data_IF_507811010209
#
_entry.id   IF_507811010209
#
_cell.length_a   1.000
_cell.length_b   1.000
_cell.length_c   1.000
_cell.angle_alpha   90.00
_cell.angle_beta   90.00
_cell.angle_gamma   90.00
#
_symmetry.space_group_name_H-M   'P 1'
#
loop_
_entity.id
_entity.type
_entity.pdbx_description
1 polymer ?
#
# COMPACT_ATOMS: atom_id res chain seq x y z
N UNK A 1 -7.20 5.01 -10.36
CA UNK A 1 -6.99 5.46 -9.22
C UNK A 1 -5.87 4.46 -8.87
N UNK A 2 -4.31 4.08 -8.65
CA UNK A 2 -3.79 3.15 -8.41
C UNK A 2 -3.60 3.26 -6.96
N UNK A 3 -4.35 2.44 -6.48
CA UNK A 3 -4.18 1.98 -4.88
C UNK A 3 -3.02 1.09 -4.65
N UNK A 4 -2.08 2.50 -3.84
CA UNK A 4 -0.68 1.98 -3.46
C UNK A 4 -1.32 0.20 -2.29
N UNK A 5 -0.93 -0.39 -2.58
CA UNK A 5 -0.98 -2.09 -1.88
C UNK A 5 0.22 -1.73 -0.72
N UNK A 6 0.25 -0.53 0.15
CA UNK A 6 0.69 -0.50 1.23
C UNK A 6 0.05 -0.95 2.51
N UNK A 7 -0.53 -2.13 2.64
CA UNK A 7 -1.76 -2.13 3.47
C UNK A 7 -0.99 -3.60 4.06
N UNK A 8 -1.17 -3.77 5.04
CA UNK A 8 0.07 -5.37 5.63
C UNK A 8 -1.21 -6.46 5.09
N UNK A 9 -1.93 -6.80 3.47
CA UNK A 9 -2.71 -7.74 2.63
C UNK A 9 -1.84 -7.99 1.61
N UNK A 10 -0.65 -7.95 1.31
CA UNK A 10 -0.22 -8.67 0.52
C UNK A 10 -0.78 -9.81 -0.34
N UNK A 11 -1.14 -10.04 -1.50
CA UNK A 11 -1.61 -11.72 -1.87
C UNK A 11 -0.65 -12.29 -2.09
N UNK A 12 -0.74 -13.47 -2.25
CA UNK A 12 -0.01 -14.60 -2.79
C UNK A 12 0.36 -14.90 -4.50
N UNK A 13 -0.62 -13.97 -5.28
CA UNK A 13 -1.09 -13.81 -6.31
C UNK A 13 0.13 -12.63 -6.38
N UNK A 14 0.06 -11.90 -6.05
CA UNK A 14 1.32 -10.37 -6.46
C UNK A 14 2.98 -11.00 -6.22
N UNK A 15 2.79 -11.75 -5.12
CA UNK A 15 4.35 -11.79 -3.93
C UNK A 15 5.16 -13.30 -4.40
N UNK A 16 3.52 -14.42 -4.93
CA UNK A 16 4.51 -15.54 -4.78
C UNK A 16 5.29 -16.30 -3.53
N UNK A 17 6.35 -16.55 -3.68
CA UNK A 17 7.35 -17.20 -2.47
C UNK A 17 7.86 -16.42 -1.77
N UNK A 18 7.90 -14.68 -2.32
CA UNK A 18 8.52 -13.72 -1.30
C UNK A 18 7.06 -13.18 -0.55
N UNK A 19 6.20 -13.72 -0.28
CA UNK A 19 5.02 -13.20 0.59
C UNK A 19 5.45 -12.99 1.75
N UNK A 20 5.55 -11.75 2.41
CA UNK A 20 5.88 -11.69 3.66
C UNK A 20 4.91 -10.15 4.21
N UNK A 21 4.45 -11.13 5.70
CA UNK A 21 3.35 -10.29 6.51
C UNK A 21 4.15 -9.73 7.38
N UNK A 22 4.06 -8.66 7.73
CA UNK A 22 4.74 -7.68 8.81
C UNK A 22 4.26 -7.63 10.53
N UNK A 23 2.91 -8.34 10.66
CA UNK A 23 2.22 -8.53 11.84
C UNK A 23 2.04 -7.40 13.02
N UNK A 24 1.93 -6.34 12.50
CA UNK A 24 1.46 -5.13 13.17
C UNK A 24 0.05 -5.12 13.51
N UNK A 25 0.08 -4.61 14.83
CA UNK A 25 -1.38 -4.50 15.24
C UNK A 25 -2.24 -4.03 14.20
N UNK A 26 -3.61 -4.87 14.00
CA UNK A 26 -4.44 -4.90 12.72
C UNK A 26 -5.17 -3.99 13.38
N UNK A 27 -6.00 -2.77 13.35
CA UNK A 27 -6.98 -1.85 13.67
C UNK A 27 -8.24 -2.02 11.87
N UNK A 28 -9.31 -1.97 12.59
CA UNK A 28 -10.68 -1.70 11.72
C UNK A 28 -10.16 -0.46 9.94
N UNK A 29 -9.11 0.00 10.11
CA UNK A 29 -9.17 1.07 9.29
C UNK A 29 -7.50 0.55 8.59
N UNK A 30 -6.82 -0.10 8.85
CA UNK A 30 -5.61 -0.83 8.55
C UNK A 30 -4.93 0.51 8.00
N UNK A 31 -4.77 1.30 8.61
CA UNK A 31 -3.83 2.78 8.66
C UNK A 31 -4.63 3.57 7.09
N UNK A 32 -5.64 3.49 6.82
CA UNK A 32 -6.31 4.35 5.56
C UNK A 32 -5.89 5.51 5.40
N UNK A 33 -5.59 6.15 6.62
CA UNK A 33 -5.10 7.53 6.33
C UNK A 33 -3.48 7.72 5.92
N UNK A 34 -2.74 6.78 6.41
CA UNK A 34 -1.28 6.54 6.04
C UNK A 34 -1.38 5.71 4.70
N UNK A 35 -2.13 5.19 4.40
CA UNK A 35 -1.85 4.91 3.43
C UNK A 35 -2.85 5.99 2.12
N UNK A 36 -3.35 6.48 2.32
CA UNK A 36 -3.92 7.77 1.40
C UNK A 36 -2.80 8.61 1.44
N UNK A 37 -2.08 9.17 2.35
CA UNK A 37 -1.37 10.10 2.95
C UNK A 37 0.15 9.68 1.30
N UNK A 38 0.50 8.27 1.75
CA UNK A 38 1.97 7.82 0.74
C UNK A 38 1.15 7.57 -0.72
N UNK A 39 0.05 7.40 -1.45
CA UNK A 39 -0.45 7.10 -2.19
C UNK A 39 -0.33 8.57 -3.00
N UNK A 40 -0.52 9.98 -2.27
CA UNK A 40 -0.44 11.15 -2.84
C UNK A 40 1.44 11.58 -3.45
N UNK A 41 1.65 10.55 -2.55
CA UNK A 41 3.30 11.17 -2.87
C UNK A 41 4.24 10.47 -4.49
N UNK A 42 3.09 9.17 -4.29
CA UNK A 42 3.27 8.71 -5.90
C UNK A 42 2.17 9.52 -7.28
N UNK A 43 1.54 9.94 -6.62
CA UNK A 43 0.65 10.79 -7.38
C UNK A 43 1.92 12.22 -7.92
N UNK A 44 2.13 12.42 -6.65
CA UNK A 44 2.90 13.56 -7.23
C UNK A 44 4.14 13.76 -8.22
N UNK A 45 4.47 12.10 -7.92
CA UNK A 45 5.68 11.80 -9.27
C UNK A 45 5.04 11.84 -10.25
N UNK A 46 3.72 11.00 -10.22
CA UNK A 46 3.01 10.74 -11.53
C UNK A 46 2.88 11.83 -12.61
N UNK A 47 1.84 12.78 -11.80
CA UNK A 47 1.94 14.30 -12.30
C UNK A 47 3.15 15.12 -12.35
N UNK A 48 4.31 14.92 -12.15
CA UNK A 48 5.65 15.49 -12.36
C UNK A 48 6.06 14.79 -13.59
N UNK A 49 6.20 13.64 -14.27
CA UNK A 49 6.11 12.78 -14.99
C UNK A 49 5.74 12.52 -16.83
N UNK A 50 4.03 13.00 -16.22
CA UNK A 50 2.77 13.18 -17.74
C UNK A 50 2.21 13.92 -17.58
#
# INVERSE_FOLDING_TARGET
>A
QATAHIKDEPSEARAGARLRKMGSPVTDDRCASLVAEAGSYFDRVISALG
#
